data_IF_284413028997
#
_entry.id   IF_284413028997
#
_cell.length_a   1.000
_cell.length_b   1.000
_cell.length_c   1.000
_cell.angle_alpha   90.00
_cell.angle_beta   90.00
_cell.angle_gamma   90.00
#
_symmetry.space_group_name_H-M   'P 1'
#
loop_
_entity.id
_entity.type
_entity.pdbx_description
1 polymer ?
#
# COMPACT_ATOMS: atom_id res chain seq x y z
N UNK A 1 -14.88 0.63 15.82
CA UNK A 1 -13.42 0.50 14.58
C UNK A 1 -12.81 1.71 13.86
N UNK A 2 -13.59 2.43 13.18
CA UNK A 2 -13.96 3.41 12.47
C UNK A 2 -13.22 5.01 13.04
N UNK A 3 -14.75 4.99 14.49
CA UNK A 3 -14.56 6.20 14.89
C UNK A 3 -13.15 6.38 15.73
N UNK A 4 -12.86 5.04 16.47
CA UNK A 4 -11.26 4.68 17.49
C UNK A 4 -10.13 5.84 17.06
N UNK A 5 -10.16 5.03 15.05
CA UNK A 5 -9.18 5.61 14.82
C UNK A 5 -9.09 7.27 14.49
N UNK A 6 -10.14 7.84 13.93
CA UNK A 6 -9.80 9.01 13.59
C UNK A 6 -10.06 9.50 14.67
N UNK A 7 -10.77 9.20 16.03
CA UNK A 7 -10.50 9.64 17.65
C UNK A 7 -8.88 10.32 17.86
N UNK A 8 -8.38 8.95 17.79
CA UNK A 8 -6.94 8.36 17.95
C UNK A 8 -6.15 9.41 17.06
N UNK A 9 -6.22 9.29 16.13
CA UNK A 9 -5.33 10.39 14.77
C UNK A 9 -5.22 12.05 15.40
N UNK A 10 -6.64 12.31 15.29
CA UNK A 10 -6.93 13.49 15.61
C UNK A 10 -6.26 14.08 17.61
N UNK A 11 -6.28 13.59 17.88
CA UNK A 11 -5.79 13.58 19.39
C UNK A 11 -4.51 12.97 19.36
N UNK A 12 -3.82 12.66 18.85
CA UNK A 12 -2.27 12.63 18.35
C UNK A 12 -1.90 14.54 17.94
N UNK A 13 -2.78 14.05 17.00
CA UNK A 13 -2.45 15.82 15.96
C UNK A 13 -2.50 16.67 16.71
N UNK A 14 -3.63 17.03 17.76
CA UNK A 14 -3.88 18.59 18.80
C UNK A 14 -3.01 18.04 19.73
N UNK A 15 -2.48 17.02 20.47
CA UNK A 15 -1.09 17.32 21.25
C UNK A 15 -0.02 17.47 20.74
N UNK A 16 0.09 17.60 19.42
CA UNK A 16 1.69 17.96 18.57
C UNK A 16 2.59 16.81 19.13
N UNK A 17 2.45 15.59 19.07
CA UNK A 17 2.86 14.53 18.59
C UNK A 17 3.79 14.14 17.24
N UNK A 18 5.03 13.85 17.27
CA UNK A 18 5.58 13.40 15.98
C UNK A 18 4.40 12.48 15.04
N UNK A 19 4.44 13.07 13.54
CA UNK A 19 3.38 12.59 12.47
C UNK A 19 3.96 11.20 12.92
N UNK A 20 4.93 10.26 12.88
CA UNK A 20 5.77 8.70 12.73
C UNK A 20 4.92 8.11 13.82
N UNK A 21 4.45 8.82 14.71
CA UNK A 21 3.65 7.92 16.24
C UNK A 21 2.69 7.82 16.14
N UNK A 22 1.61 9.05 14.77
CA UNK A 22 0.22 8.37 14.60
C UNK A 22 0.16 7.73 13.06
N UNK A 23 1.18 7.43 12.38
CA UNK A 23 1.34 6.73 11.10
C UNK A 23 1.72 5.48 11.53
N UNK A 24 2.41 5.15 12.68
CA UNK A 24 3.23 3.81 12.41
C UNK A 24 2.25 3.21 13.44
N UNK A 25 1.31 3.79 14.46
CA UNK A 25 0.21 3.45 15.39
C UNK A 25 -0.42 2.20 15.37
N UNK A 26 -0.95 1.41 15.47
CA UNK A 26 -1.58 0.48 15.50
C UNK A 26 -3.08 0.43 15.16
N UNK A 27 -3.60 1.44 16.31
CA UNK A 27 -4.73 1.96 16.58
C UNK A 27 -5.34 2.91 15.57
N UNK A 28 -4.65 3.42 14.98
CA UNK A 28 -4.77 4.37 13.66
C UNK A 28 -4.69 3.88 12.39
N UNK A 29 -4.82 2.95 12.46
CA UNK A 29 -5.37 1.66 11.37
C UNK A 29 -6.76 1.28 11.27
N UNK A 30 -7.59 1.35 12.27
CA UNK A 30 -8.51 0.48 12.81
C UNK A 30 -9.33 0.79 11.98
N UNK A 31 -9.25 2.28 10.98
CA UNK A 31 -11.02 2.41 9.70
C UNK A 31 -9.97 0.94 8.95
N UNK A 32 -9.31 0.95 7.90
CA UNK A 32 -8.97 -0.23 7.36
C UNK A 32 -9.43 -1.47 7.54
N UNK A 33 -9.19 -1.60 8.98
CA UNK A 33 -9.76 -2.77 9.39
C UNK A 33 -10.92 -3.59 9.37
N UNK A 34 -11.69 -2.25 9.79
CA UNK A 34 -13.05 -2.11 10.04
C UNK A 34 -13.75 -2.01 8.93
N UNK A 35 -13.27 -1.47 7.79
CA UNK A 35 -14.14 -1.38 6.61
C UNK A 35 -13.68 -3.02 5.65
N UNK A 36 -12.51 -3.73 6.06
CA UNK A 36 -12.47 -5.34 5.76
C UNK A 36 -13.03 -5.86 6.39
N UNK A 37 -13.56 -5.98 7.13
CA UNK A 37 -14.32 -7.11 8.46
C UNK A 37 -16.16 -6.70 8.00
N UNK A 38 -16.11 -5.31 7.69
CA UNK A 38 -17.52 -5.05 7.26
C UNK A 38 -17.64 -5.45 5.87
N UNK A 39 -16.36 -5.37 4.77
CA UNK A 39 -16.43 -5.88 3.33
C UNK A 39 -16.93 -7.46 3.80
N UNK A 40 -16.31 -8.11 4.57
CA UNK A 40 -16.60 -9.52 4.37
C UNK A 40 -17.96 -10.57 4.99
N UNK A 41 -17.90 -9.14 6.42
CA UNK A 41 -19.87 -9.38 6.85
C UNK A 41 -20.33 -9.55 6.10
N UNK A 42 -20.56 -8.27 4.89
CA UNK A 42 -21.83 -8.01 3.66
C UNK A 42 -21.66 -9.17 2.74
N UNK A 43 -20.29 -9.51 2.45
CA UNK A 43 -20.01 -10.79 1.34
C UNK A 43 -21.09 -12.22 2.02
N UNK A 44 -20.83 -12.46 3.05
CA UNK A 44 -20.66 -13.47 3.87
C UNK A 44 -22.50 -13.64 4.12
N UNK A 45 -22.80 -12.60 4.83
CA UNK A 45 -23.92 -12.56 5.62
C UNK A 45 -25.48 -12.08 4.57
N UNK A 46 -24.25 -11.20 3.63
CA UNK A 46 -25.28 -10.28 2.98
C UNK A 46 -25.58 -9.89 1.47
N UNK A 47 -25.33 -11.25 0.78
CA UNK A 47 -24.57 -11.26 -0.72
C UNK A 47 -25.51 -10.22 -1.69
N UNK A 48 -26.83 -10.01 -1.76
CA UNK A 48 -27.61 -9.03 -2.43
C UNK A 48 -27.26 -7.92 -2.24
N UNK A 49 -27.03 -7.01 -0.89
CA UNK A 49 -26.61 -6.27 -0.74
C UNK A 49 -24.99 -5.87 -1.11
N UNK A 50 -24.34 -6.68 -0.77
CA UNK A 50 -22.62 -6.39 -1.60
C UNK A 50 -22.77 -6.27 -2.92
N UNK A 51 -23.56 -7.18 -3.48
CA UNK A 51 -23.94 -7.05 -5.35
C UNK A 51 -24.09 -5.30 -5.38
N UNK A 52 -25.82 -5.22 -4.92
CA UNK A 52 -26.03 -4.02 -5.10
C UNK A 52 -24.71 -2.58 -4.62
N UNK A 53 -24.32 -2.85 -3.93
CA UNK A 53 -23.21 -1.70 -3.35
C UNK A 53 -22.55 -1.77 -4.53
N UNK A 54 -21.44 -2.95 -4.87
CA UNK A 54 -20.43 -2.85 -5.44
C UNK A 54 -20.80 -3.02 -7.22
N UNK A 55 -21.99 -3.31 -7.39
CA UNK A 55 -22.20 -3.45 -8.73
C UNK A 55 -21.96 -2.17 -9.86
N UNK A 56 -21.99 -1.21 -9.36
CA UNK A 56 -21.65 0.29 -9.85
C UNK A 56 -20.08 0.65 -9.60
N UNK A 57 -19.39 0.75 -10.69
CA UNK A 57 -17.69 1.42 -10.60
C UNK A 57 -18.25 2.57 -10.35
N UNK A 58 -18.87 4.02 -10.52
CA UNK A 58 -19.19 4.76 -9.95
C UNK A 58 -18.51 4.93 -8.48
N UNK A 59 -19.02 4.36 -7.59
CA UNK A 59 -18.18 4.36 -5.99
C UNK A 59 -16.43 4.30 -5.88
N UNK A 60 -16.19 3.80 -6.46
CA UNK A 60 -14.69 3.89 -7.04
C UNK A 60 -14.22 4.78 -7.59
N UNK A 61 -15.27 5.74 -8.46
CA UNK A 61 -14.34 6.79 -9.24
C UNK A 61 -14.89 7.94 -7.86
N UNK A 62 -15.93 7.66 -7.13
CA UNK A 62 -15.86 9.16 -5.94
C UNK A 62 -15.33 8.77 -4.41
N UNK A 63 -14.62 7.78 -4.50
CA UNK A 63 -13.71 7.09 -3.43
C UNK A 63 -12.02 7.76 -4.16
N UNK A 64 -12.13 7.57 -5.34
CA UNK A 64 -10.67 8.48 -5.87
C UNK A 64 -10.69 9.83 -6.10
N UNK A 65 -11.65 10.31 -6.07
CA UNK A 65 -11.94 11.68 -6.44
C UNK A 65 -12.07 12.61 -4.70
N UNK A 66 -12.57 11.78 -3.59
CA UNK A 66 -12.45 11.99 -2.47
C UNK A 66 -10.70 11.73 -2.13
N UNK A 67 -10.32 10.63 -2.14
CA UNK A 67 -9.62 10.89 -2.20
C UNK A 67 -7.84 11.67 -2.44
N UNK A 68 -8.34 12.26 -3.81
CA UNK A 68 -7.80 13.24 -4.27
C UNK A 68 -7.93 14.42 -4.22
N UNK A 69 -9.18 14.75 -3.73
CA UNK A 69 -9.48 15.87 -3.07
C UNK A 69 -8.91 16.47 -1.88
N UNK A 70 -9.35 15.45 -0.71
CA UNK A 70 -8.05 15.66 0.63
C UNK A 70 -6.84 15.68 0.21
N UNK A 71 -6.09 15.02 -0.88
CA UNK A 71 -4.50 15.67 -1.38
C UNK A 71 -4.16 16.56 -2.00
N UNK A 72 -5.65 17.16 -2.65
CA UNK A 72 -5.66 18.36 -2.96
C UNK A 72 -5.79 19.63 -1.80
N UNK A 73 -6.55 19.18 -1.16
CA UNK A 73 -6.62 20.20 0.30
C UNK A 73 -5.90 20.43 0.84
N UNK A 74 -4.70 19.31 1.42
CA UNK A 74 -3.61 19.00 2.24
C UNK A 74 -2.24 19.92 1.10
N UNK A 75 -2.45 20.41 0.42
CA UNK A 75 -1.52 20.69 -0.15
C UNK A 75 -2.12 22.76 0.22
N UNK A 76 -3.27 23.06 0.58
CA UNK A 76 -3.50 24.29 0.94
C UNK A 76 -2.86 25.20 1.96
N UNK A 77 -2.20 24.21 2.77
CA UNK A 77 -1.31 24.23 4.33
C UNK A 77 0.11 24.13 3.81
N UNK A 78 0.83 25.30 4.73
CA UNK A 78 2.28 25.95 4.35
C UNK A 78 2.68 24.85 4.92
N UNK A 79 2.29 24.01 5.81
CA UNK A 79 3.26 22.90 6.54
C UNK A 79 2.90 21.47 5.39
N UNK A 80 3.86 20.97 4.88
CA UNK A 80 3.65 19.44 4.86
C UNK A 80 2.98 18.49 5.44
N UNK A 81 2.89 18.37 6.95
CA UNK A 81 2.56 17.74 7.39
C UNK A 81 0.86 18.74 7.97
N UNK A 82 0.03 17.80 7.95
CA UNK A 82 -1.51 18.80 8.43
C UNK A 82 -2.76 17.89 8.92
N UNK A 83 -3.58 18.38 8.97
CA UNK A 83 -4.35 17.72 9.53
C UNK A 83 -5.30 17.16 8.10
N UNK A 84 -5.19 17.25 7.22
CA UNK A 84 -5.47 16.59 5.70
C UNK A 84 -4.55 15.51 5.66
N UNK A 85 -3.61 15.34 5.38
CA UNK A 85 -2.37 14.13 5.56
C UNK A 85 -2.83 13.35 6.65
N UNK A 86 -2.43 13.98 8.06
CA UNK A 86 -2.46 12.65 9.47
C UNK A 86 -3.53 12.41 10.05
N UNK A 87 -4.84 12.76 9.41
CA UNK A 87 -6.41 12.34 9.75
C UNK A 87 -6.63 11.56 8.64
N UNK A 88 -7.12 12.68 7.91
CA UNK A 88 -7.76 12.67 6.64
C UNK A 88 -7.64 11.27 5.33
N UNK A 89 -6.66 11.96 4.40
CA UNK A 89 -5.68 11.27 3.93
C UNK A 89 -6.08 9.40 4.18
N UNK A 90 -5.71 8.97 5.49
CA UNK A 90 -6.05 7.86 5.61
C UNK A 90 -7.53 7.35 5.45
N UNK A 91 -8.16 7.62 6.04
CA UNK A 91 -9.56 7.47 6.03
C UNK A 91 -10.27 7.34 4.26
N UNK A 92 -9.70 8.08 3.75
CA UNK A 92 -10.15 8.85 2.70
C UNK A 92 -9.69 7.03 1.50
N UNK A 93 -8.11 7.03 1.82
CA UNK A 93 -7.03 6.18 1.34
C UNK A 93 -8.23 4.59 1.53
N UNK A 94 -8.45 4.34 2.63
CA UNK A 94 -9.31 3.32 3.37
C UNK A 94 -10.43 2.81 2.63
N UNK A 95 -11.33 4.02 2.38
CA UNK A 95 -13.11 4.32 1.80
C UNK A 95 -12.59 3.85 0.34
N UNK A 96 -11.88 4.52 -0.65
CA UNK A 96 -11.20 4.30 -1.60
C UNK A 96 -10.92 2.72 -2.21
N UNK A 97 -9.92 2.40 -1.07
CA UNK A 97 -9.44 0.84 -1.30
C UNK A 97 -11.05 -0.25 -0.76
N UNK A 98 -11.77 0.26 -0.41
CA UNK A 98 -12.88 -0.80 -0.07
C UNK A 98 -13.82 -1.30 -1.12
N UNK A 99 -14.05 0.83 -1.83
CA UNK A 99 -14.72 0.36 -3.03
C UNK A 99 -13.91 -0.58 -4.17
N UNK A 100 -13.12 -0.06 -4.34
CA UNK A 100 -11.57 -0.73 -5.73
C UNK A 100 -11.53 -2.28 -5.32
N UNK A 101 -11.35 -2.79 -3.56
CA UNK A 101 -11.50 -4.03 -3.45
C UNK A 101 -13.00 -4.80 -3.91
N UNK A 102 -13.58 -4.27 -2.84
CA UNK A 102 -15.43 -4.56 -3.27
C UNK A 102 -15.89 -4.85 -4.73
N UNK A 103 -15.72 -3.73 -5.39
CA UNK A 103 -15.68 -3.89 -6.94
C UNK A 103 -15.00 -5.28 -7.36
N UNK A 104 -13.55 -4.89 -7.36
CA UNK A 104 -12.47 -6.19 -7.91
C UNK A 104 -13.27 -7.71 -7.26
N UNK A 105 -14.05 -8.05 -6.13
CA UNK A 105 -14.43 -9.05 -6.11
C UNK A 105 -15.85 -9.69 -7.16
N UNK A 106 -16.03 -8.78 -7.66
CA UNK A 106 -17.06 -8.76 -8.27
C UNK A 106 -16.72 -8.93 -10.25
N UNK A 107 -15.35 -8.81 -10.02
CA UNK A 107 -14.72 -8.53 -11.38
C UNK A 107 -14.74 -7.11 -11.70
N UNK A 108 -14.04 -6.76 -12.46
CA UNK A 108 -13.72 -5.76 -13.67
C UNK A 108 -13.81 -5.94 -14.99
N UNK A 109 -14.76 -5.01 -15.97
CA UNK A 109 -15.09 -5.29 -17.37
C UNK A 109 -13.46 -4.33 -18.25
N UNK A 110 -13.45 -4.55 -19.40
CA UNK A 110 -12.70 -3.54 -20.09
C UNK A 110 -11.19 -3.37 -19.71
N UNK A 111 -10.40 -2.09 -19.92
CA UNK A 111 -9.14 -1.61 -20.24
C UNK A 111 -8.72 -2.05 -18.42
N UNK A 112 -10.02 -1.93 -17.33
CA UNK A 112 -8.99 -2.38 -15.75
C UNK A 112 -8.98 -3.56 -15.73
N UNK A 113 -9.92 -4.81 -16.40
CA UNK A 113 -9.55 -6.00 -16.31
C UNK A 113 -8.77 -6.62 -16.99
N UNK A 114 -8.38 -6.03 -18.22
CA UNK A 114 -6.54 -6.11 -18.74
C UNK A 114 -5.43 -6.03 -18.15
N UNK A 115 -5.29 -4.99 -17.56
CA UNK A 115 -4.60 -4.60 -16.15
C UNK A 115 -4.05 -5.14 -14.88
N UNK A 116 -5.27 -5.35 -14.65
CA UNK A 116 -5.66 -6.31 -12.90
C UNK A 116 -5.17 -7.30 -13.50
N UNK A 117 -5.45 -8.33 -14.32
CA UNK A 117 -5.46 -9.74 -14.84
C UNK A 117 -4.71 -10.12 -15.77
N UNK A 118 -3.22 -8.96 -16.24
CA UNK A 118 -2.52 -9.32 -16.10
C UNK A 118 -1.27 -10.18 -15.43
N UNK A 119 -0.39 -10.79 -15.93
CA UNK A 119 0.25 -11.78 -15.67
C UNK A 119 1.55 -11.15 -14.32
N UNK A 120 1.98 -10.03 -14.80
CA UNK A 120 2.65 -9.20 -14.40
C UNK A 120 1.94 -8.80 -13.17
N UNK A 121 1.51 -8.30 -12.64
CA UNK A 121 0.23 -7.76 -11.59
C UNK A 121 -0.10 -8.47 -11.23
N UNK A 122 -0.28 -9.80 -11.79
CA UNK A 122 -0.84 -11.21 -10.78
C UNK A 122 0.43 -11.77 -9.51
N UNK A 123 1.39 -11.35 -10.46
CA UNK A 123 2.86 -11.91 -10.15
C UNK A 123 3.84 -10.91 -9.18
N UNK A 124 3.31 -10.44 -9.53
CA UNK A 124 3.42 -8.75 -8.30
C UNK A 124 2.76 -8.79 -6.87
N UNK A 125 1.22 -9.31 -7.49
CA UNK A 125 0.55 -9.25 -5.62
C UNK A 125 0.70 -10.45 -5.01
N UNK A 126 1.16 -11.80 -6.25
CA UNK A 126 1.97 -13.20 -5.34
C UNK A 126 2.80 -13.09 -4.44
N UNK A 127 3.93 -12.16 -5.01
CA UNK A 127 4.85 -11.92 -3.93
C UNK A 127 4.81 -10.67 -3.10
N UNK A 128 3.73 -9.90 -2.88
CA UNK A 128 3.54 -8.56 -2.13
C UNK A 128 4.12 -8.71 -1.08
N UNK A 129 3.89 -9.61 -0.22
CA UNK A 129 4.45 -9.86 1.20
C UNK A 129 5.70 -9.65 1.61
N UNK A 130 6.47 -10.30 0.29
CA UNK A 130 7.59 -10.24 0.33
C UNK A 130 8.24 -8.45 -0.38
N UNK A 131 7.47 -7.83 -1.02
CA UNK A 131 7.90 -6.62 -1.40
C UNK A 131 7.50 -6.00 -0.60
N UNK A 132 6.27 -6.12 0.65
CA UNK A 132 6.57 -5.21 2.10
C UNK A 132 8.00 -5.16 2.97
N UNK A 133 8.07 -6.39 2.78
CA UNK A 133 8.53 -7.27 4.30
C UNK A 133 10.22 -6.40 3.70
N UNK A 134 10.81 -6.86 2.77
CA UNK A 134 12.28 -6.49 1.89
C UNK A 134 12.75 -4.85 1.04
N UNK A 135 11.32 -4.46 1.14
CA UNK A 135 11.66 -2.92 0.48
C UNK A 135 12.64 -1.93 1.47
N UNK A 136 12.20 -1.97 2.95
CA UNK A 136 12.50 -1.47 3.39
C UNK A 136 14.40 -1.94 3.93
N UNK A 137 14.63 -3.74 3.46
CA UNK A 137 15.92 -3.97 3.66
C UNK A 137 16.87 -3.58 2.38
N UNK A 138 16.39 -3.21 1.71
CA UNK A 138 16.85 -3.50 0.07
C UNK A 138 17.22 -1.67 0.06
N UNK A 139 16.54 -0.93 0.53
CA UNK A 139 16.68 0.86 0.86
C UNK A 139 15.38 1.53 1.56
N UNK A 140 16.37 2.11 2.46
CA UNK A 140 15.63 2.92 3.90
C UNK A 140 16.25 4.31 3.66
N UNK A 141 15.78 4.96 3.28
CA UNK A 141 16.15 7.06 3.60
C UNK A 141 16.94 6.86 4.87
N UNK A 142 15.90 6.93 5.95
CA UNK A 142 16.30 7.01 7.10
C UNK A 142 17.15 6.32 7.62
N UNK A 143 17.68 5.02 7.55
CA UNK A 143 18.15 3.87 8.10
C UNK A 143 18.97 3.50 7.42
N UNK A 144 19.60 3.31 5.89
CA UNK A 144 20.04 2.43 5.34
C UNK A 144 21.82 3.21 5.33
N UNK A 145 22.68 2.62 5.84
CA UNK A 145 24.48 3.47 6.25
C UNK A 145 25.00 3.36 5.33
N UNK A 146 25.63 4.63 4.84
CA UNK A 146 26.40 4.68 3.55
C UNK A 146 27.23 3.45 3.20
N UNK A 147 27.53 2.21 3.70
CA UNK A 147 28.29 1.06 3.99
C UNK A 147 26.80 0.02 3.26
N UNK A 148 25.90 0.10 3.27
CA UNK A 148 24.72 -0.45 2.65
C UNK A 148 24.95 -1.59 1.06
N UNK A 149 24.94 -2.58 1.36
CA UNK A 149 25.14 -3.24 -0.26
C UNK A 149 25.04 -2.66 -1.30
N UNK A 150 23.19 -2.38 -1.02
CA UNK A 150 22.18 -1.55 -2.52
C UNK A 150 22.71 -0.39 -2.84
N UNK A 151 23.50 0.35 -2.03
CA UNK A 151 24.26 1.82 -2.21
C UNK A 151 25.49 1.64 -2.83
N UNK A 152 26.06 0.89 -2.16
CA UNK A 152 27.35 0.35 -2.82
C UNK A 152 27.59 -0.48 -4.18
N UNK A 153 26.06 -0.85 -4.49
CA UNK A 153 25.92 -1.36 -5.72
C UNK A 153 25.48 -0.39 -7.08
N UNK A 154 24.88 0.47 -6.22
CA UNK A 154 24.34 2.41 -6.75
C UNK A 154 25.69 2.87 -7.10
N UNK A 155 26.58 3.29 -5.98
CA UNK A 155 27.57 3.93 -6.56
C UNK A 155 29.11 3.82 -7.37
N UNK A 156 29.31 2.02 -7.37
CA UNK A 156 29.70 1.29 -8.40
C UNK A 156 29.45 1.92 -9.93
N UNK A 157 28.06 1.17 -10.11
CA UNK A 157 27.18 1.83 -11.45
C UNK A 157 27.40 3.36 -11.86
N UNK A 158 27.36 4.63 -10.89
CA UNK A 158 27.60 5.73 -11.38
C UNK A 158 28.73 6.02 -11.43
N UNK A 159 29.87 5.47 -10.78
CA UNK A 159 30.93 5.71 -11.53
C UNK A 159 31.69 5.16 -12.83
N UNK A 160 30.86 3.93 -12.98
CA UNK A 160 31.12 3.44 -14.63
C UNK A 160 30.12 4.25 -15.56
N UNK A 161 29.32 4.58 -14.92
CA UNK A 161 28.09 5.38 -16.13
C UNK A 161 27.93 6.76 -15.53
N UNK A 162 28.81 7.75 -15.64
CA UNK A 162 28.58 9.36 -14.82
C UNK A 162 26.91 9.67 -15.49
N UNK A 163 26.41 9.74 -16.48
CA UNK A 163 25.61 10.38 -16.90
C UNK A 163 24.18 9.57 -16.21
N UNK A 164 24.16 8.64 -15.66
CA UNK A 164 23.04 7.74 -14.76
C UNK A 164 22.87 8.21 -13.28
N UNK A 165 24.56 9.22 -13.03
CA UNK A 165 24.38 9.44 -11.61
C UNK A 165 23.45 10.69 -11.28
N UNK A 166 22.49 10.44 -10.01
CA UNK A 166 21.59 11.07 -9.38
C UNK A 166 19.98 11.28 -10.27
N UNK A 167 19.93 10.31 -10.89
CA UNK A 167 18.68 10.05 -11.82
C UNK A 167 17.81 9.25 -11.27
N UNK A 168 16.96 9.96 -10.42
CA UNK A 168 15.70 9.68 -9.48
C UNK A 168 15.04 8.19 -10.04
N UNK A 169 14.85 8.59 -11.72
CA UNK A 169 14.08 7.15 -11.94
C UNK A 169 14.99 5.95 -12.14
N UNK A 170 16.28 6.17 -12.25
CA UNK A 170 17.40 5.05 -12.31
C UNK A 170 17.46 4.78 -10.98
N UNK A 171 17.80 5.48 -9.90
CA UNK A 171 17.50 4.60 -8.28
C UNK A 171 16.47 4.11 -8.13
N UNK A 172 15.23 4.89 -8.51
CA UNK A 172 13.84 4.07 -8.51
C UNK A 172 13.95 2.63 -9.15
N UNK A 173 14.14 2.61 -9.94
CA UNK A 173 13.97 1.60 -10.62
C UNK A 173 14.91 0.37 -10.20
N UNK A 174 16.28 1.01 -9.86
CA UNK A 174 17.42 -0.39 -9.51
C UNK A 174 16.75 -0.85 -7.94
N UNK A 175 16.24 0.03 -6.91
CA UNK A 175 15.92 -0.46 -6.08
C UNK A 175 14.55 -1.21 -6.11
N UNK A 176 13.57 -0.60 -6.57
CA UNK A 176 12.84 -1.84 -7.44
C UNK A 176 12.63 -3.09 -7.69
N UNK A 177 14.10 -2.81 -8.43
CA UNK A 177 13.95 -4.12 -9.20
C UNK A 177 15.04 -5.24 -8.32
N UNK A 178 15.67 -4.76 -7.23
CA UNK A 178 16.16 -5.08 -6.21
C UNK A 178 15.08 -6.26 -5.02
N UNK A 179 14.46 -5.35 -4.88
CA UNK A 179 13.51 -5.51 -4.20
C UNK A 179 12.24 -6.66 -4.18
N UNK A 180 12.25 -6.76 -6.04
CA UNK A 180 11.43 -7.52 -7.00
C UNK A 180 12.16 -8.97 -7.00
N UNK A 181 13.41 -8.97 -6.65
CA UNK A 181 14.38 -10.14 -6.97
C UNK A 181 14.36 -10.45 -6.07
N UNK A 182 14.44 -9.74 -4.70
CA UNK A 182 14.67 -10.26 -3.60
C UNK A 182 13.61 -11.12 -3.50
N UNK A 183 12.25 -10.55 -3.02
CA UNK A 183 10.93 -10.90 -2.99
C UNK A 183 10.57 -12.08 -3.70
N UNK A 184 10.81 -12.58 -4.82
CA UNK A 184 10.94 -13.53 -5.71
C UNK A 184 11.80 -14.95 -5.32
N UNK A 185 13.12 -14.51 -4.77
CA UNK A 185 13.82 -15.59 -4.33
C UNK A 185 13.16 -15.80 -2.74
N UNK A 186 12.69 -14.81 -2.09
CA UNK A 186 12.03 -15.33 -0.76
C UNK A 186 10.50 -15.80 -1.65
N UNK A 187 9.87 -16.35 -2.08
CA UNK A 187 9.13 -16.76 -2.95
C UNK A 187 9.33 -18.22 -2.82
N UNK A 188 10.24 -18.16 -3.54
CA UNK A 188 10.54 -19.56 -3.97
C UNK A 188 11.41 -20.54 -2.95
N UNK A 189 11.77 -19.86 -2.34
CA UNK A 189 13.38 -20.48 -1.23
C UNK A 189 12.12 -20.70 -0.01
N UNK A 190 11.31 -19.81 0.65
CA UNK A 190 10.23 -19.82 1.80
C UNK A 190 8.93 -20.00 1.72
N UNK A 191 8.31 -19.41 1.37
CA UNK A 191 6.74 -19.08 1.13
C UNK A 191 6.48 -19.99 0.75
N UNK A 192 6.73 -20.55 -0.94
CA UNK A 192 6.15 -21.69 -1.36
C UNK A 192 6.04 -22.58 -0.37
N UNK A 193 7.26 -23.12 -0.19
CA UNK A 193 7.76 -24.65 1.08
C UNK A 193 6.67 -24.65 1.65
N UNK A 194 6.59 -23.42 2.63
CA UNK A 194 5.87 -23.26 3.94
C UNK A 194 4.41 -23.62 3.45
N UNK A 195 4.05 -23.02 2.53
CA UNK A 195 2.60 -23.04 2.12
C UNK A 195 2.63 -24.28 1.66
N UNK A 196 2.95 -25.16 1.26
CA UNK A 196 2.76 -25.94 0.47
C UNK A 196 2.91 -27.60 1.34
N UNK A 197 3.22 -27.19 2.81
CA UNK A 197 3.55 -27.82 4.18
C UNK A 197 1.54 -28.06 4.80
N UNK A 198 1.08 -26.57 4.41
CA UNK A 198 -0.58 -26.76 5.30
C UNK A 198 -0.98 -27.63 4.64
N UNK A 199 -1.01 -28.09 3.39
CA UNK A 199 -1.94 -28.96 2.88
C UNK A 199 -2.03 -30.51 3.36
N UNK A 200 -0.64 -30.75 3.88
CA UNK A 200 -0.02 -31.94 4.29
C UNK A 200 -0.68 -31.73 6.33
N UNK A 201 -0.88 -31.11 6.86
CA UNK A 201 -1.50 -30.85 8.24
C UNK A 201 -3.14 -30.68 8.57
N UNK A 202 -3.66 -31.02 7.56
CA UNK A 202 -5.04 -31.11 7.51
C UNK A 202 -5.23 -32.88 6.79
#
# INVERSE_FOLDING_TARGET
MLAISILFRLYFFLSGYSWIVNYVSMPACLDSFGLGAFMAWLLLFRPDQYRKLFANGYWVILGLLLWAGVIYWSKTFAEPKNIATDVWERLAGSVFCFFLIGKGVLGYGGLMKAFLENGVVLFLGKISYGLYAYHNLVYNHFHSPPNHPTLRLLRKIEQLVPAVAHNLLFESLLFFSLTVIVATLSWYLMEKPINDLKDKLT
#
